data_IF_418684040778
#
_entry.id   IF_418684040778
#
_cell.length_a   1.000
_cell.length_b   1.000
_cell.length_c   1.000
_cell.angle_alpha   90.00
_cell.angle_beta   90.00
_cell.angle_gamma   90.00
#
_symmetry.space_group_name_H-M   'P 1'
#
loop_
_entity.id
_entity.type
_entity.pdbx_description
1 polymer ?
#
# COMPACT_ATOMS: atom_id res chain seq x y z
N UNK A 1 -89.99 7.44 -3.44
CA UNK A 1 -88.13 6.67 -4.13
C UNK A 1 -87.18 7.58 -4.02
N UNK A 2 -86.51 6.54 -3.13
CA UNK A 2 -84.93 7.34 -2.74
C UNK A 2 -84.14 6.38 -3.38
N UNK A 3 -82.92 6.83 -3.93
CA UNK A 3 -81.73 6.54 -4.50
C UNK A 3 -80.77 6.35 -3.13
N UNK A 4 -80.37 5.18 -3.15
CA UNK A 4 -79.15 4.75 -1.99
C UNK A 4 -78.31 4.74 -2.50
N UNK A 5 -76.57 5.97 -2.53
CA UNK A 5 -75.78 5.92 -3.07
C UNK A 5 -74.76 5.39 -2.78
N UNK A 6 -74.25 4.23 -2.89
CA UNK A 6 -73.01 3.52 -2.41
C UNK A 6 -71.64 3.71 -2.56
N UNK A 7 -71.15 4.68 -1.73
CA UNK A 7 -69.44 5.01 -1.60
C UNK A 7 -69.00 3.64 -1.57
N UNK A 8 -68.09 3.42 -2.79
CA UNK A 8 -66.26 2.39 -2.68
C UNK A 8 -65.47 2.71 -1.85
N UNK A 9 -65.28 2.46 -1.22
CA UNK A 9 -63.97 2.89 -0.06
C UNK A 9 -63.04 1.83 -0.89
N UNK A 10 -61.89 2.88 -1.67
CA UNK A 10 -60.79 2.05 -2.19
C UNK A 10 -59.65 2.02 -0.98
N UNK A 11 -59.42 1.36 -0.42
CA UNK A 11 -57.99 1.18 0.53
C UNK A 11 -56.88 0.98 -0.59
N UNK A 12 -56.25 1.97 -0.56
CA UNK A 12 -54.94 2.37 -1.17
C UNK A 12 -53.70 1.39 -0.21
N UNK A 13 -53.15 0.10 -0.42
CA UNK A 13 -52.09 -0.70 0.23
C UNK A 13 -50.69 0.13 -0.27
N UNK A 14 -50.47 0.98 0.68
CA UNK A 14 -48.82 1.26 0.94
C UNK A 14 -48.15 -0.11 0.77
N UNK A 15 -47.34 -0.87 -0.31
CA UNK A 15 -46.22 -1.56 0.62
C UNK A 15 -45.28 -0.95 0.68
N UNK A 16 -45.09 -1.17 1.73
CA UNK A 16 -43.88 -0.53 1.92
C UNK A 16 -42.68 -1.37 2.11
N UNK A 17 -41.95 -1.27 1.03
CA UNK A 17 -40.68 -1.88 0.46
C UNK A 17 -39.47 -1.60 1.74
N UNK A 18 -39.19 -2.63 2.62
CA UNK A 18 -38.09 -2.54 3.49
C UNK A 18 -37.09 -3.00 2.37
N UNK A 19 -35.63 -1.83 2.02
CA UNK A 19 -34.76 -2.34 1.77
C UNK A 19 -34.17 -2.81 3.32
N UNK A 20 -34.05 -4.26 3.25
CA UNK A 20 -32.97 -4.73 3.95
C UNK A 20 -31.91 -4.41 3.34
N UNK A 21 -31.28 -3.45 3.65
CA UNK A 21 -29.51 -3.38 3.60
C UNK A 21 -28.66 -4.48 4.82
N UNK A 22 -28.61 -5.51 3.89
CA UNK A 22 -27.81 -6.80 4.38
C UNK A 22 -26.26 -5.76 4.64
N UNK A 23 -26.14 -5.63 6.37
CA UNK A 23 -25.12 -5.18 7.04
C UNK A 23 -24.10 -6.08 6.32
N UNK A 24 -23.11 -5.63 5.43
CA UNK A 24 -22.32 -6.55 4.90
C UNK A 24 -20.67 -6.91 5.88
N UNK A 25 -21.00 -8.09 6.31
CA UNK A 25 -19.90 -8.72 7.78
C UNK A 25 -17.99 -8.45 7.18
N UNK A 26 -17.89 -7.24 8.10
CA UNK A 26 -16.60 -6.94 8.13
C UNK A 26 -15.86 -8.41 7.62
N UNK A 27 -14.30 -7.87 6.65
CA UNK A 27 -13.59 -8.81 6.20
C UNK A 27 -13.27 -9.36 7.43
N UNK A 28 -12.84 -10.87 7.34
CA UNK A 28 -12.16 -11.70 8.36
C UNK A 28 -10.63 -11.34 7.68
N UNK A 29 -9.66 -10.93 8.58
CA UNK A 29 -8.26 -11.15 8.18
C UNK A 29 -7.79 -12.37 8.35
N UNK A 30 -6.54 -12.71 7.67
CA UNK A 30 -5.72 -13.88 7.78
C UNK A 30 -5.71 -14.20 9.08
N UNK A 31 -5.36 -13.95 10.45
CA UNK A 31 -5.11 -13.88 11.89
C UNK A 31 -6.52 -14.04 12.29
N UNK A 32 -7.89 -13.60 12.03
CA UNK A 32 -8.67 -13.96 12.44
C UNK A 32 -9.21 -15.25 11.92
N UNK A 33 -9.11 -15.40 10.68
CA UNK A 33 -8.96 -17.32 10.24
C UNK A 33 -7.94 -17.86 10.81
N UNK A 34 -6.68 -17.78 11.10
CA UNK A 34 -6.49 -18.27 11.91
C UNK A 34 -6.48 -18.46 13.62
N UNK A 35 -6.80 -17.56 14.41
CA UNK A 35 -8.17 -17.51 15.46
C UNK A 35 -9.09 -18.03 15.46
N UNK A 36 -9.86 -18.26 14.35
CA UNK A 36 -11.13 -19.28 14.47
C UNK A 36 -10.49 -21.01 14.37
N UNK A 37 -9.26 -21.18 14.12
CA UNK A 37 -8.69 -22.86 13.38
C UNK A 37 -7.79 -22.82 14.92
N UNK A 38 -7.98 -21.91 15.91
CA UNK A 38 -7.67 -22.10 17.22
C UNK A 38 -5.80 -22.73 17.19
N UNK A 39 -5.16 -21.68 16.09
CA UNK A 39 -3.83 -21.62 15.78
C UNK A 39 -2.98 -22.90 15.64
N UNK A 40 -4.38 -24.00 14.46
CA UNK A 40 -3.69 -25.27 14.71
C UNK A 40 -2.26 -25.66 13.81
N UNK A 41 -2.71 -24.82 12.66
CA UNK A 41 -1.50 -23.91 11.78
C UNK A 41 0.30 -23.86 12.47
N UNK A 42 -0.21 -23.11 13.67
CA UNK A 42 1.12 -22.44 14.68
C UNK A 42 1.37 -23.79 15.66
N UNK A 43 0.42 -24.84 15.86
CA UNK A 43 0.57 -26.11 17.18
C UNK A 43 1.74 -26.13 17.37
N UNK A 44 2.71 -26.32 18.20
CA UNK A 44 3.55 -27.21 19.20
C UNK A 44 5.20 -26.45 18.39
N UNK A 45 4.76 -25.39 17.16
CA UNK A 45 6.26 -24.84 16.64
C UNK A 45 6.15 -23.46 17.75
N UNK A 46 7.98 -23.22 17.53
CA UNK A 46 8.30 -21.82 17.86
C UNK A 46 8.07 -21.24 17.27
N UNK A 47 7.79 -19.78 17.10
CA UNK A 47 7.11 -18.98 16.17
C UNK A 47 8.01 -17.75 15.89
N UNK A 48 8.61 -17.42 14.85
CA UNK A 48 8.81 -16.16 14.43
C UNK A 48 8.21 -15.16 14.11
N UNK A 49 7.64 -13.79 14.43
CA UNK A 49 6.60 -12.87 13.68
C UNK A 49 7.03 -11.80 13.40
N UNK A 50 6.92 -11.60 11.88
CA UNK A 50 7.37 -10.89 11.05
C UNK A 50 6.38 -9.28 11.15
N UNK A 51 6.40 -8.41 12.03
CA UNK A 51 5.23 -7.59 12.19
C UNK A 51 5.60 -6.15 12.75
N UNK A 52 4.73 -5.23 12.84
CA UNK A 52 4.21 -3.91 13.53
C UNK A 52 2.81 -3.72 14.33
N UNK A 53 2.66 -2.11 14.46
CA UNK A 53 1.96 -2.11 14.63
C UNK A 53 0.54 -1.98 14.10
N UNK A 54 0.41 -2.22 12.70
CA UNK A 54 -0.50 -2.83 12.42
C UNK A 54 -0.84 -4.69 12.65
N UNK A 55 -0.18 -5.41 12.49
CA UNK A 55 -0.46 -6.58 12.90
C UNK A 55 -1.47 -6.61 13.81
N UNK A 56 -2.61 -6.91 13.63
CA UNK A 56 -3.73 -6.95 15.12
C UNK A 56 -5.06 -7.93 14.04
N UNK A 57 -5.80 -8.21 14.75
CA UNK A 57 -6.79 -8.69 14.79
C UNK A 57 -8.02 -7.41 14.33
N UNK A 58 -8.95 -8.41 13.90
CA UNK A 58 -10.27 -7.23 13.37
C UNK A 58 -10.72 -6.39 14.92
N UNK A 59 -10.54 -7.32 15.60
CA UNK A 59 -10.93 -6.36 17.56
C UNK A 59 -9.88 -5.13 17.14
N UNK A 60 -8.50 -5.15 16.68
CA UNK A 60 -7.49 -4.42 17.30
C UNK A 60 -6.67 -4.92 18.07
N UNK A 61 -6.67 -6.66 18.55
CA UNK A 61 -5.92 -6.68 19.24
C UNK A 61 -4.59 -7.02 18.71
N UNK A 62 -3.22 -7.01 19.25
CA UNK A 62 -2.12 -6.96 18.57
C UNK A 62 -2.22 -8.87 18.56
N UNK A 63 -1.50 -9.01 16.93
CA UNK A 63 -0.92 -10.84 16.37
C UNK A 63 0.02 -10.96 17.43
N UNK A 64 1.21 -10.05 17.73
CA UNK A 64 2.08 -10.36 18.90
C UNK A 64 1.89 -10.93 20.09
N UNK A 65 0.50 -10.41 20.84
CA UNK A 65 -0.06 -10.23 22.24
C UNK A 65 -0.80 -12.13 21.90
N UNK A 66 -1.72 -12.02 20.83
CA UNK A 66 -2.32 -13.31 20.41
C UNK A 66 -1.95 -14.49 20.06
N UNK A 67 -0.09 -14.32 19.72
CA UNK A 67 0.56 -15.48 19.51
C UNK A 67 1.43 -15.59 20.60
N UNK A 68 1.76 -14.82 21.47
CA UNK A 68 2.44 -15.09 22.88
C UNK A 68 1.43 -15.30 23.81
N UNK A 69 0.40 -15.45 24.05
CA UNK A 69 -1.17 -16.15 24.77
C UNK A 69 -1.51 -17.44 23.84
N UNK A 70 -1.16 -17.90 22.58
CA UNK A 70 -1.82 -18.94 22.13
C UNK A 70 -0.99 -19.92 21.75
N UNK A 71 0.47 -18.91 21.39
CA UNK A 71 1.56 -20.07 20.38
C UNK A 71 2.91 -19.57 20.82
N UNK A 72 3.99 -20.69 21.23
CA UNK A 72 5.54 -20.45 21.36
C UNK A 72 6.32 -19.35 20.48
N UNK A 73 5.84 -18.01 20.44
CA UNK A 73 6.34 -16.87 20.12
C UNK A 73 7.56 -16.78 20.66
N UNK A 74 9.02 -16.82 19.90
CA UNK A 74 9.87 -17.01 20.14
C UNK A 74 10.67 -15.43 20.13
N UNK A 75 10.24 -15.15 18.87
CA UNK A 75 11.30 -14.07 17.99
C UNK A 75 9.87 -12.98 17.15
N UNK A 76 10.45 -11.44 17.19
CA UNK A 76 9.96 -10.72 16.92
C UNK A 76 11.03 -10.37 15.12
N UNK A 77 10.52 -9.33 14.31
CA UNK A 77 11.01 -8.68 13.51
C UNK A 77 9.84 -7.79 13.10
N UNK A 78 11.05 -6.83 12.70
CA UNK A 78 10.44 -5.29 12.50
C UNK A 78 11.00 -5.02 10.88
N UNK A 79 10.01 -4.29 10.52
CA UNK A 79 10.37 -3.90 9.12
C UNK A 79 10.49 -1.62 9.71
N UNK A 80 10.78 -1.13 8.93
CA UNK A 80 10.87 0.42 8.07
C UNK A 80 9.52 0.48 9.53
N UNK A 81 9.73 2.02 10.45
CA UNK A 81 8.68 2.43 11.32
C UNK A 81 9.04 1.88 12.43
N UNK A 82 9.77 0.66 12.89
CA UNK A 82 10.07 -0.14 13.76
C UNK A 82 8.56 -1.28 14.37
N UNK A 83 8.68 -1.74 15.70
CA UNK A 83 7.72 -2.32 16.17
C UNK A 83 5.83 -1.89 16.62
N UNK A 84 6.45 -0.16 16.72
CA UNK A 84 5.70 0.74 17.37
C UNK A 84 4.79 1.77 15.80
N UNK A 85 5.61 1.53 15.09
CA UNK A 85 5.65 2.47 14.37
C UNK A 85 5.25 4.27 14.08
N UNK A 86 6.32 4.21 14.95
CA UNK A 86 6.96 5.59 15.31
C UNK A 86 8.14 6.17 14.82
N UNK A 87 9.11 5.20 14.41
CA UNK A 87 10.47 5.86 13.70
C UNK A 87 9.82 6.50 12.71
N UNK A 88 10.90 7.95 11.96
CA UNK A 88 10.80 8.33 11.04
C UNK A 88 11.22 7.80 9.69
N UNK A 89 10.62 7.81 8.86
CA UNK A 89 10.98 7.20 7.60
C UNK A 89 12.33 7.34 7.13
N UNK A 90 13.23 6.39 6.42
CA UNK A 90 14.66 5.87 6.43
C UNK A 90 15.70 6.21 7.31
N UNK A 91 15.28 6.21 8.50
CA UNK A 91 15.94 6.08 10.07
C UNK A 91 16.45 4.61 10.66
N UNK A 92 17.22 4.17 10.72
CA UNK A 92 17.41 2.86 11.74
C UNK A 92 16.93 2.74 12.83
N UNK A 93 16.27 1.58 12.57
CA UNK A 93 15.55 0.91 13.87
C UNK A 93 16.22 0.38 14.64
N UNK A 94 16.47 0.17 16.17
CA UNK A 94 17.43 -0.34 16.81
C UNK A 94 16.76 -1.50 17.51
N UNK A 95 17.16 -3.27 17.15
CA UNK A 95 16.38 -4.19 17.88
C UNK A 95 16.57 -4.19 19.48
N UNK A 96 15.29 -4.33 19.79
CA UNK A 96 14.80 -4.01 21.64
C UNK A 96 13.93 -5.73 22.04
N UNK A 97 14.02 -6.02 23.60
CA UNK A 97 12.88 -6.23 23.85
C UNK A 97 11.48 -5.72 23.79
N UNK A 98 10.70 -6.78 23.24
CA UNK A 98 9.18 -6.09 23.49
C UNK A 98 8.60 -5.76 24.45
N UNK A 99 8.08 -4.81 25.58
CA UNK A 99 7.79 -4.32 26.35
C UNK A 99 6.41 -5.83 27.22
N UNK A 100 5.63 -5.77 25.89
CA UNK A 100 4.44 -6.54 26.25
C UNK A 100 4.20 -7.72 26.40
N UNK A 101 5.26 -8.46 25.52
CA UNK A 101 5.23 -10.05 25.22
C UNK A 101 6.93 -10.74 25.73
N UNK A 102 7.73 -9.46 26.20
CA UNK A 102 9.35 -10.17 26.76
C UNK A 102 9.86 -10.89 25.61
N UNK A 103 9.47 -10.58 24.38
CA UNK A 103 10.44 -11.24 23.36
C UNK A 103 11.33 -10.04 22.87
N UNK A 104 12.68 -11.03 22.23
CA UNK A 104 13.21 -10.31 21.08
C UNK A 104 12.92 -9.17 19.96
N UNK A 105 12.74 -8.22 19.65
CA UNK A 105 12.19 -7.63 18.43
C UNK A 105 13.52 -7.17 17.68
N UNK A 106 13.93 -7.84 16.51
CA UNK A 106 15.14 -7.55 15.59
C UNK A 106 14.63 -6.86 14.59
N UNK A 107 15.32 -5.66 14.29
CA UNK A 107 15.34 -4.97 13.38
C UNK A 107 15.30 -5.19 12.18
N UNK A 108 14.76 -5.16 11.31
CA UNK A 108 15.05 -5.75 9.70
C UNK A 108 14.88 -4.34 9.10
N UNK A 109 15.65 -2.91 9.74
CA UNK A 109 15.83 -1.86 8.93
C UNK A 109 16.97 -1.45 9.64
N UNK A 110 18.17 -1.99 8.99
CA UNK A 110 19.49 -0.84 9.45
C UNK A 110 21.18 -1.76 9.08
N UNK A 111 21.36 -2.13 9.66
CA UNK A 111 22.84 -2.68 9.12
C UNK A 111 22.34 -4.21 8.49
N UNK A 112 21.11 -5.25 8.54
CA UNK A 112 20.38 -6.02 7.64
C UNK A 112 18.95 -5.59 7.40
N UNK A 113 18.58 -5.86 6.19
CA UNK A 113 17.61 -6.06 5.38
C UNK A 113 16.67 -7.82 5.15
N UNK A 114 17.46 -8.46 5.77
CA UNK A 114 17.01 -10.01 5.78
C UNK A 114 17.20 -10.59 7.18
N UNK A 115 16.47 -11.65 8.00
CA UNK A 115 16.55 -12.26 8.78
C UNK A 115 18.00 -12.79 8.89
N UNK A 116 19.04 -13.16 10.00
CA UNK A 116 20.46 -13.69 9.54
C UNK A 116 20.30 -14.98 10.42
N UNK A 117 21.06 -15.83 10.13
CA UNK A 117 20.66 -17.29 10.73
C UNK A 117 20.77 -17.10 12.70
N UNK A 118 21.97 -16.49 12.86
CA UNK A 118 21.45 -16.27 14.19
C UNK A 118 20.28 -15.70 14.60
N UNK A 119 19.41 -15.24 14.05
CA UNK A 119 18.06 -14.36 14.66
C UNK A 119 17.00 -15.39 14.12
N UNK A 120 17.35 -15.87 13.20
CA UNK A 120 16.03 -17.56 12.90
C UNK A 120 16.55 -18.31 14.05
N UNK A 121 17.81 -18.66 14.85
CA UNK A 121 18.09 -19.65 15.83
C UNK A 121 16.78 -20.23 16.93
N UNK A 122 16.37 -21.04 16.75
CA UNK A 122 15.36 -21.54 17.29
C UNK A 122 13.78 -20.98 16.52
N UNK A 123 13.95 -21.04 15.92
CA UNK A 123 12.89 -20.79 14.80
C UNK A 123 12.14 -21.74 14.00
N UNK A 124 10.91 -21.98 14.26
CA UNK A 124 10.23 -23.39 13.45
C UNK A 124 9.44 -23.10 12.45
N UNK A 125 8.88 -21.93 12.47
CA UNK A 125 8.06 -21.40 11.52
C UNK A 125 8.17 -19.71 11.64
N UNK A 126 8.18 -19.45 10.13
CA UNK A 126 7.89 -17.31 10.28
C UNK A 126 6.72 -17.07 10.22
N UNK A 127 6.07 -16.67 10.52
CA UNK A 127 4.30 -15.73 10.52
C UNK A 127 4.98 -14.10 10.35
N UNK A 128 4.19 -13.77 8.39
CA UNK A 128 4.37 -12.61 8.19
C UNK A 128 2.77 -12.19 8.36
N UNK A 129 3.09 -10.44 8.99
CA UNK A 129 1.29 -9.96 9.69
C UNK A 129 1.65 -8.66 9.11
N UNK A 130 1.47 -7.83 8.30
CA UNK A 130 1.91 -6.25 8.23
C UNK A 130 0.83 -6.13 7.30
N UNK A 131 0.67 -4.61 7.53
CA UNK A 131 0.02 -3.72 6.47
C UNK A 131 0.21 -3.20 5.51
N UNK A 132 0.13 -3.22 4.20
CA UNK A 132 0.72 -3.01 3.39
C UNK A 132 -0.05 -1.89 2.95
N UNK A 133 0.35 -1.18 1.26
CA UNK A 133 -0.71 0.02 1.34
C UNK A 133 -1.02 -0.20 -0.79
N UNK A 134 -0.36 -1.32 -1.00
CA UNK A 134 -0.85 -1.60 -2.31
C UNK A 134 0.40 -0.79 -3.43
N UNK A 135 1.57 0.12 -2.76
CA UNK A 135 2.31 0.77 -3.67
C UNK A 135 3.61 -0.05 -3.78
N UNK A 136 4.51 -0.49 -4.64
CA UNK A 136 6.06 -1.27 -4.61
C UNK A 136 6.56 -0.54 -4.09
N UNK A 137 6.79 1.08 -4.01
CA UNK A 137 7.47 1.89 -3.15
C UNK A 137 7.46 1.56 -1.83
N UNK A 138 6.13 1.75 -1.16
CA UNK A 138 6.19 0.82 0.08
C UNK A 138 6.56 -0.41 0.80
N UNK A 139 7.76 0.25 1.42
CA UNK A 139 9.15 -1.60 2.22
C UNK A 139 8.80 -2.88 2.39
N UNK A 140 7.31 -3.01 2.80
CA UNK A 140 6.95 -3.67 3.68
C UNK A 140 6.77 -5.49 2.85
N UNK A 141 6.26 -5.02 1.50
CA UNK A 141 6.71 -6.20 0.82
C UNK A 141 8.04 -6.50 0.12
N UNK A 142 8.78 -5.46 0.22
CA UNK A 142 10.03 -5.75 0.11
C UNK A 142 10.87 -6.29 1.55
N UNK A 143 10.40 -6.24 2.55
CA UNK A 143 10.64 -6.64 3.96
C UNK A 143 10.37 -8.49 3.94
N UNK A 144 9.12 -8.48 3.14
CA UNK A 144 8.34 -9.79 3.11
C UNK A 144 9.11 -10.97 2.27
N UNK A 145 9.79 -10.25 1.41
CA UNK A 145 10.75 -11.08 0.29
C UNK A 145 11.99 -11.40 0.96
N UNK A 146 12.50 -10.28 1.50
CA UNK A 146 13.72 -10.59 2.60
C UNK A 146 13.45 -11.75 3.44
N UNK A 147 12.80 -11.61 3.97
CA UNK A 147 12.52 -12.92 5.28
C UNK A 147 11.98 -14.65 4.80
N UNK A 148 11.16 -14.31 3.42
CA UNK A 148 11.00 -15.33 2.64
C UNK A 148 12.59 -16.12 1.82
N UNK A 149 13.35 -14.88 1.47
CA UNK A 149 14.37 -15.61 0.81
C UNK A 149 15.12 -16.61 2.06
N UNK A 150 15.38 -15.63 3.41
CA UNK A 150 15.90 -16.46 4.71
C UNK A 150 15.08 -16.88 4.82
N UNK A 151 14.35 -17.72 4.96
CA UNK A 151 12.92 -18.55 5.51
C UNK A 151 13.40 -19.67 3.96
N UNK A 152 13.78 -19.67 2.85
CA UNK A 152 14.08 -20.53 2.20
C UNK A 152 15.51 -21.05 2.35
N UNK A 153 16.37 -20.29 2.80
CA UNK A 153 17.98 -20.65 2.75
C UNK A 153 18.03 -21.30 4.10
N UNK A 154 17.39 -21.55 5.01
CA UNK A 154 17.20 -22.13 6.34
C UNK A 154 16.42 -23.10 6.65
N UNK A 155 15.37 -23.28 5.51
CA UNK A 155 14.42 -24.45 5.39
C UNK A 155 13.20 -24.24 6.32
N UNK A 156 12.62 -23.09 6.98
CA UNK A 156 11.83 -22.58 7.80
C UNK A 156 10.18 -22.75 6.81
N UNK A 157 9.51 -23.26 7.09
CA UNK A 157 8.01 -22.75 6.26
C UNK A 157 7.88 -21.06 6.73
N UNK A 158 7.27 -20.62 5.46
CA UNK A 158 7.03 -18.98 5.78
C UNK A 158 5.32 -19.21 5.41
N UNK A 159 4.36 -18.68 6.67
CA UNK A 159 2.90 -18.14 6.84
C UNK A 159 2.67 -16.49 6.42
N UNK A 160 2.53 -16.39 5.50
CA UNK A 160 1.51 -15.16 5.15
C UNK A 160 0.06 -15.13 5.87
N UNK A 161 -0.04 -14.04 7.11
CA UNK A 161 -1.21 -13.81 7.32
C UNK A 161 -2.19 -12.54 6.09
N UNK A 162 -2.86 -12.91 5.35
CA UNK A 162 -3.47 -12.18 4.40
C UNK A 162 -4.56 -11.03 4.84
N UNK A 163 -3.96 -9.60 4.02
CA UNK A 163 -5.21 -8.36 4.66
C UNK A 163 -5.09 -7.76 3.35
N UNK A 164 -6.43 -7.21 3.07
CA UNK A 164 -6.98 -6.41 2.29
C UNK A 164 -5.61 -5.35 1.57
N UNK A 165 -5.87 -4.97 0.45
CA UNK A 165 -5.20 -4.12 -0.11
C UNK A 165 -5.88 -2.90 -0.37
N UNK A 166 -5.41 -1.99 0.76
CA UNK A 166 -6.36 -0.46 0.78
C UNK A 166 -7.20 -0.03 -0.45
N UNK A 167 -6.00 0.08 -1.82
CA UNK A 167 -6.44 0.61 -2.69
C UNK A 167 -7.22 -0.38 -4.15
N UNK A 168 -7.81 -1.44 -3.40
CA UNK A 168 -8.67 -2.79 -4.35
C UNK A 168 -7.60 -3.37 -4.85
N UNK A 169 -8.26 -4.51 -5.20
CA UNK A 169 -7.25 -5.52 -5.93
C UNK A 169 -7.55 -5.44 -7.60
N UNK A 170 -8.26 -4.51 -8.18
CA UNK A 170 -8.49 -4.44 -9.72
C UNK A 170 -7.33 -3.17 -10.29
N UNK A 171 -6.86 -1.84 -9.60
CA UNK A 171 -6.06 -0.87 -9.66
C UNK A 171 -4.77 -1.63 -9.83
N UNK A 172 -4.14 -1.06 -11.37
CA UNK A 172 -2.86 -2.05 -12.06
C UNK A 172 -2.44 -0.41 -12.55
N UNK A 173 -1.33 0.17 -12.06
CA UNK A 173 -0.84 1.70 -12.43
C UNK A 173 0.73 1.95 -12.47
N UNK A 174 1.26 2.22 -13.45
CA UNK A 174 2.38 2.52 -13.52
C UNK A 174 3.41 1.63 -14.22
N UNK A 175 4.68 1.83 -14.16
CA UNK A 175 5.53 1.25 -14.95
C UNK A 175 6.36 -0.07 -13.87
N UNK A 176 7.15 -0.68 -14.64
CA UNK A 176 7.44 -1.62 -13.69
C UNK A 176 8.96 -1.37 -13.53
N UNK A 177 9.98 -2.14 -12.88
CA UNK A 177 11.07 -1.97 -12.35
C UNK A 177 12.19 -2.42 -13.28
N UNK A 178 12.81 -1.71 -13.84
CA UNK A 178 14.12 -1.99 -14.76
C UNK A 178 14.69 -2.97 -13.52
N UNK A 179 15.68 -3.70 -14.24
CA UNK A 179 16.54 -4.91 -13.79
C UNK A 179 17.86 -4.27 -12.30
N UNK A 180 18.26 -2.94 -13.51
CA UNK A 180 19.20 -2.57 -12.50
C UNK A 180 19.11 -1.06 -11.15
N UNK A 181 17.77 -0.50 -11.72
CA UNK A 181 17.01 -0.06 -10.59
C UNK A 181 16.49 -1.00 -9.71
N UNK A 182 16.05 -2.26 -9.46
CA UNK A 182 16.07 -2.87 -8.14
C UNK A 182 16.59 -2.56 -7.15
N UNK A 183 15.83 -2.48 -6.22
CA UNK A 183 16.48 -2.14 -4.67
C UNK A 183 15.27 -1.96 -3.81
N UNK A 184 15.56 -1.29 -2.82
CA UNK A 184 14.92 -2.35 -1.34
C UNK A 184 13.28 -1.61 -1.07
N UNK A 185 13.44 -0.57 -2.11
CA UNK A 185 12.41 0.55 -2.12
C UNK A 185 11.57 0.31 -3.75
N UNK A 186 12.10 -0.86 -4.35
CA UNK A 186 11.77 -1.49 -5.72
C UNK A 186 12.11 -2.98 -5.57
N UNK A 187 11.81 -3.85 -4.91
CA UNK A 187 11.95 -5.00 -4.52
C UNK A 187 11.81 -6.07 -6.47
N UNK A 188 10.64 -5.61 -6.64
CA UNK A 188 10.45 -6.97 -7.66
C UNK A 188 9.50 -6.06 -8.80
N UNK A 189 10.17 -7.24 -10.21
CA UNK A 189 9.56 -6.53 -11.15
C UNK A 189 8.31 -6.07 -11.69
N UNK A 190 7.49 -5.59 -10.72
CA UNK A 190 5.75 -5.12 -10.59
C UNK A 190 5.56 -3.61 -11.21
N UNK A 191 4.13 -3.38 -11.57
CA UNK A 191 3.89 -1.96 -11.89
C UNK A 191 3.75 -1.60 -10.32
N UNK A 192 3.95 0.11 -10.57
CA UNK A 192 4.22 0.64 -9.39
C UNK A 192 2.44 0.87 -8.49
N UNK A 193 1.51 0.28 -8.83
CA UNK A 193 0.47 0.24 -8.49
C UNK A 193 0.18 -1.39 -8.69
N UNK A 194 0.35 -2.66 -8.18
CA UNK A 194 -0.01 -3.78 -8.16
C UNK A 194 -1.38 -4.72 -8.30
N UNK A 195 -2.10 -4.19 -7.65
CA UNK A 195 -3.28 -4.65 -6.87
C UNK A 195 -3.58 -6.11 -6.20
N UNK A 196 -2.35 -6.47 -5.93
CA UNK A 196 -2.22 -7.96 -5.21
C UNK A 196 -1.91 -7.60 -3.97
N UNK A 197 -3.02 -8.37 -2.84
CA UNK A 197 -2.34 -8.39 -1.46
C UNK A 197 -1.52 -9.11 -1.27
N UNK A 198 -1.46 -8.95 -0.06
CA UNK A 198 -0.04 -9.77 0.36
C UNK A 198 0.56 -10.80 0.31
N UNK A 199 -0.15 -11.65 0.98
CA UNK A 199 -0.64 -13.30 0.30
C UNK A 199 -0.56 -13.12 -1.35
N UNK A 200 -0.91 -12.98 -2.37
CA UNK A 200 -0.94 -13.13 -3.31
C UNK A 200 0.53 -12.29 -3.67
N UNK A 201 0.71 -11.24 -3.20
CA UNK A 201 2.45 -11.18 -3.67
C UNK A 201 3.33 -12.17 -3.42
N UNK A 202 2.81 -12.48 -1.83
CA UNK A 202 3.96 -13.99 -1.71
C UNK A 202 3.78 -14.81 -2.63
N UNK A 203 2.68 -15.44 -3.29
CA UNK A 203 2.44 -16.56 -4.07
C UNK A 203 2.99 -15.95 -5.32
N UNK A 204 3.12 -14.58 -5.79
CA UNK A 204 3.66 -14.65 -7.37
C UNK A 204 5.43 -14.63 -7.12
N UNK A 205 5.82 -13.98 -5.62
CA UNK A 205 6.93 -13.78 -5.57
C UNK A 205 7.88 -15.38 -5.41
N UNK A 206 7.11 -16.03 -4.70
CA UNK A 206 7.53 -17.74 -4.68
C UNK A 206 7.56 -18.69 -6.21
N UNK A 207 6.49 -18.38 -6.57
CA UNK A 207 6.04 -18.99 -7.81
C UNK A 207 6.98 -18.29 -9.15
N UNK A 208 7.51 -17.25 -9.03
CA UNK A 208 8.74 -16.40 -10.23
C UNK A 208 9.74 -17.15 -9.77
N UNK A 209 10.10 -16.88 -8.71
CA UNK A 209 11.44 -17.25 -8.20
C UNK A 209 12.22 -16.01 -8.00
N UNK A 210 11.51 -15.02 -7.48
CA UNK A 210 12.33 -13.80 -7.20
C UNK A 210 13.44 -13.61 -5.84
N UNK A 211 13.15 -14.38 -5.28
CA UNK A 211 14.01 -14.38 -4.01
C UNK A 211 15.20 -16.08 -5.03
N UNK A 212 16.69 -15.56 -4.01
CA UNK A 212 17.71 -16.70 -4.83
C UNK A 212 16.92 -18.00 -3.85
N UNK A 213 16.37 -18.55 -3.34
CA UNK A 213 15.55 -19.69 -2.35
C UNK A 213 14.03 -19.51 -2.36
N UNK A 214 13.07 -20.23 -3.26
CA UNK A 214 11.63 -20.64 -3.07
C UNK A 214 11.62 -20.99 -1.40
N UNK A 215 10.49 -20.70 -0.82
CA UNK A 215 10.06 -21.33 0.84
C UNK A 215 9.18 -22.19 0.47
N UNK A 216 9.09 -22.43 1.68
CA UNK A 216 7.63 -23.15 2.03
C UNK A 216 6.28 -22.75 2.33
N UNK A 217 5.94 -22.13 1.33
CA UNK A 217 4.73 -20.77 1.50
C UNK A 217 3.60 -21.36 2.38
N UNK A 218 3.03 -20.74 3.05
CA UNK A 218 0.66 -21.22 3.46
C UNK A 218 1.06 -19.73 3.44
N UNK A 219 -0.33 -19.34 2.59
CA UNK A 219 -1.03 -18.10 2.55
C UNK A 219 -2.66 -18.41 3.34
N UNK A 220 -2.55 -17.51 4.75
CA UNK A 220 -4.02 -17.71 5.51
C UNK A 220 -4.72 -16.70 4.59
N UNK A 221 -5.92 -17.36 3.71
CA UNK A 221 -6.73 -16.77 3.12
C UNK A 221 -7.88 -15.54 3.79
N UNK A 222 -7.94 -14.41 4.14
CA UNK A 222 -9.00 -13.57 4.12
C UNK A 222 -10.64 -14.28 3.76
N UNK A 223 -11.28 -13.52 4.79
CA UNK A 223 -12.55 -14.07 4.20
C UNK A 223 -13.69 -12.61 3.61
N UNK A 224 -14.31 -13.16 2.86
CA UNK A 224 -15.27 -11.99 2.31
C UNK A 224 -14.81 -10.50 1.85
N UNK A 225 -13.30 -10.74 1.73
CA UNK A 225 -13.00 -9.68 0.73
C UNK A 225 -12.98 -10.04 -0.75
N UNK A 226 -13.14 -8.50 -1.33
CA UNK A 226 -13.40 -9.20 -3.15
C UNK A 226 -12.76 -7.88 -3.57
N UNK A 227 -11.86 -8.03 -4.42
CA UNK A 227 -11.21 -7.35 -5.74
C UNK A 227 -11.45 -5.56 -5.68
N UNK A 228 -12.72 -5.86 -5.60
CA UNK A 228 -13.35 -4.19 -5.50
C UNK A 228 -13.79 -3.31 -4.55
N UNK A 229 -13.22 -4.15 -3.47
CA UNK A 229 -13.37 -3.35 -2.68
C UNK A 229 -12.05 -2.55 -2.13
N UNK A 230 -12.64 -1.45 -2.11
CA UNK A 230 -11.75 0.07 -1.30
C UNK A 230 -11.80 -0.44 0.42
N UNK A 231 -11.12 0.77 0.88
CA UNK A 231 -10.45 0.11 2.31
C UNK A 231 -12.06 0.29 3.15
N UNK A 232 -12.55 1.31 2.69
CA UNK A 232 -13.98 1.45 3.14
C UNK A 232 -14.85 0.23 3.37
N UNK A 233 -15.25 0.08 2.58
CA UNK A 233 -15.70 -1.13 2.34
C UNK A 233 -15.74 -2.58 2.98
N UNK A 234 -14.23 -2.29 3.14
CA UNK A 234 -14.04 -3.85 4.23
C UNK A 234 -14.79 -3.93 5.44
N UNK A 235 -15.06 -2.58 5.90
CA UNK A 235 -15.75 -2.69 7.59
C UNK A 235 -14.40 -2.26 8.43
N UNK A 236 -13.13 -2.64 8.21
CA UNK A 236 -12.06 -2.49 9.27
C UNK A 236 -11.55 -1.03 9.85
N UNK A 237 -10.93 -1.29 10.89
CA UNK A 237 -10.53 0.26 11.25
C UNK A 237 -8.98 -0.20 10.94
N UNK A 238 -9.06 1.48 10.04
CA UNK A 238 -6.98 1.58 9.78
C UNK A 238 -6.77 1.31 11.15
N UNK A 239 -5.38 1.00 11.33
CA UNK A 239 -4.44 1.13 12.04
C UNK A 239 -3.16 2.03 10.78
N UNK A 240 -3.09 3.41 11.66
CA UNK A 240 -1.57 3.92 10.78
C UNK A 240 -0.30 3.11 10.11
N UNK A 241 -0.12 2.98 9.25
CA UNK A 241 0.67 2.01 8.89
C UNK A 241 1.92 2.27 8.99
N UNK A 242 2.53 3.89 8.65
CA UNK A 242 3.57 4.99 8.96
C UNK A 242 2.54 6.19 9.47
N UNK A 243 3.59 7.05 10.09
CA UNK A 243 2.99 8.63 10.24
C UNK A 243 2.68 9.11 9.19
N UNK A 244 2.91 9.09 8.34
CA UNK A 244 2.64 9.53 6.76
C UNK A 244 1.05 9.07 5.91
N UNK A 245 0.93 7.78 6.55
CA UNK A 245 0.00 7.02 6.02
C UNK A 245 -0.92 6.71 7.43
N UNK A 246 -1.85 7.91 7.97
CA UNK A 246 -2.67 7.95 9.22
C UNK A 246 -4.35 7.89 8.64
N UNK A 247 -4.57 7.29 7.41
CA UNK A 247 -5.73 6.95 7.09
C UNK A 247 -5.70 5.71 5.94
N UNK A 248 -7.21 5.28 6.09
CA UNK A 248 -7.25 4.42 5.24
C UNK A 248 -7.39 4.52 3.40
N UNK A 249 -7.94 5.59 3.36
CA UNK A 249 -7.55 6.48 2.02
C UNK A 249 -6.02 6.91 1.98
N UNK A 250 -5.02 7.21 2.62
CA UNK A 250 -3.94 7.61 2.26
C UNK A 250 -3.24 7.37 1.21
N UNK A 251 -3.29 6.11 0.91
CA UNK A 251 -2.49 4.87 -0.11
C UNK A 251 -2.75 5.78 -1.25
N UNK A 252 -3.74 6.29 -1.41
CA UNK A 252 -4.42 6.47 -3.16
C UNK A 252 -3.53 8.47 -3.41
N UNK A 253 -3.32 8.83 -2.17
CA UNK A 253 -2.51 10.12 -1.97
C UNK A 253 -1.21 9.76 -1.99
N UNK A 254 -0.64 9.02 -1.35
CA UNK A 254 0.37 8.65 -1.77
C UNK A 254 0.76 8.16 -3.31
N UNK A 255 0.18 7.06 -3.78
CA UNK A 255 0.44 6.86 -5.46
C UNK A 255 0.69 8.00 -6.04
N UNK A 256 -0.34 9.17 -5.95
CA UNK A 256 -0.64 9.87 -6.90
C UNK A 256 0.70 11.15 -6.64
N UNK A 257 0.84 11.66 -5.42
CA UNK A 257 1.80 12.50 -5.63
C UNK A 257 3.55 11.99 -4.72
N UNK A 258 3.42 11.38 -4.46
CA UNK A 258 4.77 10.22 -3.44
C UNK A 258 5.97 10.33 -4.26
N UNK A 259 5.30 9.92 -5.55
CA UNK A 259 6.27 9.73 -6.56
C UNK A 259 7.35 10.92 -6.68
N UNK A 260 6.45 11.86 -7.02
CA UNK A 260 7.14 13.29 -7.26
C UNK A 260 7.66 14.39 -6.40
N UNK A 261 7.58 13.72 -4.74
CA UNK A 261 8.02 14.20 -3.44
C UNK A 261 9.58 13.46 -3.34
N UNK A 262 9.69 12.70 -4.32
CA UNK A 262 11.49 12.13 -3.84
C UNK A 262 12.48 13.32 -5.01
N UNK A 263 11.79 13.92 -5.87
CA UNK A 263 12.56 14.87 -6.31
C UNK A 263 12.56 16.19 -4.77
N UNK A 264 13.84 16.70 -5.24
CA UNK A 264 14.13 18.81 -4.27
C UNK A 264 12.88 19.97 -5.17
N UNK A 265 12.30 20.47 -4.21
CA UNK A 265 11.80 20.97 -4.23
C UNK A 265 10.38 21.05 -4.54
N UNK A 266 9.59 19.90 -5.24
CA UNK A 266 8.32 19.47 -4.93
C UNK A 266 8.36 19.81 -3.14
N UNK A 267 6.78 20.25 -2.76
CA UNK A 267 6.00 19.95 -1.72
C UNK A 267 4.98 19.09 -1.86
N UNK A 268 4.75 17.73 -0.65
CA UNK A 268 3.61 16.89 -1.06
C UNK A 268 2.80 16.67 0.82
N UNK A 269 2.69 18.14 1.41
CA UNK A 269 2.38 18.29 2.45
C UNK A 269 2.97 17.40 3.68
N UNK A 270 4.09 17.16 3.46
CA UNK A 270 5.32 16.49 4.28
C UNK A 270 6.40 17.14 4.81
N UNK A 271 6.31 17.43 6.24
CA UNK A 271 5.10 16.89 7.72
C UNK A 271 4.47 17.97 7.34
N UNK A 272 3.07 17.20 7.61
CA UNK A 272 2.12 18.07 7.99
C UNK A 272 0.82 17.14 8.47
N UNK A 273 -0.09 18.08 8.97
CA UNK A 273 -1.59 17.18 8.84
C UNK A 273 -2.21 16.43 8.45
N UNK A 274 -1.58 16.84 6.75
CA UNK A 274 -2.35 15.83 5.39
C UNK A 274 -1.74 15.61 4.86
N UNK A 275 -0.91 14.73 4.63
CA UNK A 275 0.35 13.93 4.39
C UNK A 275 0.00 13.45 2.74
N UNK A 276 0.79 13.95 1.95
CA UNK A 276 0.34 13.35 0.42
C UNK A 276 -0.58 14.45 -0.77
N UNK A 277 -1.84 15.38 0.57
CA UNK A 277 -2.89 15.64 0.25
C UNK A 277 -2.85 17.10 -0.55
N UNK A 278 -1.64 17.28 -0.92
CA UNK A 278 -1.06 18.56 -1.46
C UNK A 278 -0.16 18.72 -2.37
N UNK A 279 0.49 19.26 -3.65
CA UNK A 279 1.66 19.07 -4.15
C UNK A 279 1.95 20.82 -5.12
N UNK A 280 2.93 21.14 -4.89
CA UNK A 280 3.34 22.76 -4.84
C UNK A 280 4.76 22.64 -5.30
N UNK A 281 5.03 23.50 -5.43
CA UNK A 281 7.07 23.84 -5.31
C UNK A 281 6.73 25.86 -5.18
N UNK A 282 8.15 26.13 -5.33
CA UNK A 282 8.47 27.80 -4.93
C UNK A 282 8.49 28.45 -6.53
N UNK A 283 7.35 29.84 -6.23
CA UNK A 283 7.29 30.19 -7.40
C UNK A 283 6.19 29.53 -8.32
N UNK A 284 5.72 28.47 -8.14
CA UNK A 284 4.40 28.31 -8.68
C UNK A 284 3.37 29.50 -8.60
N UNK A 285 2.56 29.28 -9.30
CA UNK A 285 1.05 30.32 -9.43
C UNK A 285 -0.15 29.01 -9.50
N UNK A 286 -0.46 28.91 -7.19
CA UNK A 286 -1.70 28.00 -7.38
C UNK A 286 -3.06 28.08 -8.70
N UNK A 287 -3.37 29.25 -9.55
CA UNK A 287 -4.35 29.38 -9.85
C UNK A 287 -4.11 28.19 -11.48
N UNK A 288 -2.97 29.00 -11.69
CA UNK A 288 -2.58 28.43 -13.38
C UNK A 288 -2.27 26.65 -13.34
N UNK A 289 -1.57 26.58 -12.25
CA UNK A 289 -1.52 24.79 -11.76
C UNK A 289 -2.64 24.37 -11.71
N UNK A 290 -3.57 25.03 -10.78
CA UNK A 290 -4.79 24.09 -10.44
C UNK A 290 -6.07 23.75 -12.10
N UNK A 291 -5.46 25.18 -12.38
CA UNK A 291 -6.39 24.94 -13.77
C UNK A 291 -5.91 23.92 -14.85
N UNK A 292 -4.89 24.02 -15.24
CA UNK A 292 -4.00 23.13 -15.91
C UNK A 292 -4.37 21.49 -15.20
N UNK A 293 -4.58 21.40 -13.85
CA UNK A 293 -4.98 20.09 -13.46
C UNK A 293 -6.11 19.46 -13.41
N UNK A 294 -7.47 20.73 -13.32
CA UNK A 294 -8.88 20.50 -13.65
C UNK A 294 -9.09 20.40 -14.96
N UNK A 295 -8.04 20.18 -16.21
CA UNK A 295 -8.18 19.97 -17.52
C UNK A 295 -7.75 18.42 -17.62
N UNK A 296 -7.59 17.81 -16.72
CA UNK A 296 -6.73 16.39 -17.22
C UNK A 296 -8.10 15.52 -16.74
N UNK A 297 -8.18 14.64 -17.63
CA UNK A 297 -9.47 13.51 -17.45
C UNK A 297 -8.71 12.74 -15.89
N UNK A 298 -9.57 13.26 -14.92
CA UNK A 298 -9.33 12.55 -13.52
C UNK A 298 -10.11 12.36 -12.44
N UNK A 299 -11.36 11.73 -13.23
CA UNK A 299 -12.49 11.49 -12.70
C UNK A 299 -12.47 11.11 -11.10
N UNK A 300 -13.27 11.18 -10.10
CA UNK A 300 -13.07 11.34 -9.36
C UNK A 300 -12.14 12.19 -8.34
N UNK A 301 -11.33 13.04 -9.02
CA UNK A 301 -10.22 13.67 -8.21
C UNK A 301 -11.00 15.07 -8.72
N UNK A 302 -10.61 15.77 -7.28
CA UNK A 302 -10.56 17.22 -7.22
C UNK A 302 -9.64 18.34 -6.78
N UNK A 303 -9.54 18.96 -7.52
CA UNK A 303 -8.36 20.21 -7.50
C UNK A 303 -9.05 21.51 -6.93
N UNK A 304 -7.83 21.98 -5.50
CA UNK A 304 -8.16 23.27 -5.07
C UNK A 304 -6.90 24.11 -5.60
N UNK A 305 -6.50 25.37 -5.60
CA UNK A 305 -5.21 26.14 -5.78
C UNK A 305 -5.52 26.00 -3.94
N UNK A 306 -3.71 25.38 -3.69
CA UNK A 306 -3.18 25.60 -2.67
C UNK A 306 -2.08 26.82 -2.53
N UNK A 307 -1.65 27.21 -1.48
CA UNK A 307 -0.63 28.06 -0.85
C UNK A 307 -0.02 27.72 0.61
N UNK A 308 1.54 27.85 0.84
CA UNK A 308 1.68 27.73 2.06
C UNK A 308 3.31 28.28 1.51
N UNK A 309 3.38 29.24 2.74
CA UNK A 309 3.89 30.44 2.53
C UNK A 309 4.68 30.63 0.75
N UNK A 310 5.90 30.57 0.66
CA UNK A 310 6.55 31.07 -0.66
C UNK A 310 6.11 29.89 -1.65
N UNK A 311 5.60 28.78 -1.14
CA UNK A 311 5.23 27.41 -2.06
C UNK A 311 3.70 27.84 -3.12
N UNK A 312 3.42 27.26 -3.70
CA UNK A 312 2.33 27.34 -4.57
C UNK A 312 1.81 26.49 -5.31
N UNK A 313 0.59 25.60 -5.16
CA UNK A 313 0.39 24.51 -6.15
C UNK A 313 -1.14 23.83 -5.86
N UNK A 314 -1.39 22.91 -5.80
CA UNK A 314 -3.03 22.16 -5.56
C UNK A 314 -3.08 21.18 -4.54
N UNK A 315 -4.17 21.59 -4.01
CA UNK A 315 -4.18 20.23 -3.25
C UNK A 315 -5.54 19.41 -3.83
N UNK A 316 -5.80 18.12 -3.35
CA UNK A 316 -6.04 17.40 -3.98
C UNK A 316 -7.05 16.41 -2.90
N UNK A 317 -8.58 16.46 -3.62
CA UNK A 317 -9.51 15.41 -2.89
C UNK A 317 -9.57 14.09 -3.72
N UNK A 318 -9.74 13.07 -3.20
CA UNK A 318 -9.59 11.76 -4.13
C UNK A 318 -10.97 10.98 -3.20
N UNK A 319 -11.92 10.75 -4.37
CA UNK A 319 -12.60 9.35 -3.66
C UNK A 319 -12.17 7.97 -3.74
N UNK A 320 -12.51 7.58 -2.97
CA UNK A 320 -11.94 5.87 -2.46
C UNK A 320 -12.48 5.51 -3.50
N UNK A 321 -13.11 5.66 -4.41
CA UNK A 321 -13.41 4.35 -5.56
C UNK A 321 -12.81 5.35 -7.02
N UNK A 322 -11.92 6.16 -6.53
CA UNK A 322 -11.40 6.98 -8.26
C UNK A 322 -11.38 6.50 -9.18
N UNK A 323 -11.76 6.34 -10.45
CA UNK A 323 -11.27 5.54 -11.37
C UNK A 323 -9.82 6.35 -12.24
N UNK A 324 -9.54 7.53 -11.92
CA UNK A 324 -8.78 8.07 -12.35
C UNK A 324 -7.70 7.32 -12.18
N UNK A 325 -6.27 6.72 -13.34
CA UNK A 325 -5.32 6.63 -12.74
C UNK A 325 -4.05 7.94 -12.34
N UNK A 326 -4.12 7.38 -11.18
CA UNK A 326 -3.39 8.53 -9.83
C UNK A 326 -1.60 8.08 -9.91
N UNK A 327 -0.76 6.79 -10.22
CA UNK A 327 0.26 7.13 -10.45
C UNK A 327 0.27 7.98 -12.40
N UNK A 328 -0.61 7.81 -13.02
CA UNK A 328 -0.91 8.94 -14.21
C UNK A 328 -1.00 10.58 -14.27
N UNK A 329 -1.62 10.61 -12.85
CA UNK A 329 -2.12 11.88 -12.47
C UNK A 329 -0.59 12.70 -11.84
N UNK A 330 0.33 12.01 -11.38
CA UNK A 330 1.75 11.94 -10.71
C UNK A 330 2.12 13.01 -11.68
N UNK A 331 2.05 11.86 -13.27
CA UNK A 331 3.12 12.27 -14.27
C UNK A 331 2.39 14.02 -14.61
N UNK A 332 1.43 13.88 -15.17
CA UNK A 332 1.25 15.13 -14.71
C UNK A 332 1.59 16.52 -14.13
N UNK A 333 1.54 16.04 -12.95
CA UNK A 333 1.71 17.53 -11.52
C UNK A 333 3.34 17.17 -12.21
N UNK A 334 3.88 16.61 -12.39
CA UNK A 334 5.54 16.28 -12.13
C UNK A 334 5.93 17.44 -12.90
N UNK A 335 5.30 17.31 -14.65
CA UNK A 335 5.44 17.69 -15.95
C UNK A 335 5.63 19.25 -15.75
N UNK A 336 4.00 19.55 -15.30
CA UNK A 336 3.67 21.00 -15.30
C UNK A 336 4.55 21.26 -14.37
N UNK A 337 4.75 21.16 -12.83
CA UNK A 337 5.70 21.77 -12.10
C UNK A 337 6.82 21.39 -12.76
N UNK A 338 7.37 20.88 -12.92
CA UNK A 338 9.06 21.15 -14.06
C UNK A 338 9.32 22.24 -14.89
N UNK A 339 7.88 22.43 -15.64
CA UNK A 339 8.08 23.43 -16.44
C UNK A 339 7.57 25.20 -16.15
N UNK A 340 7.14 24.97 -14.59
CA UNK A 340 6.81 26.00 -13.98
C UNK A 340 7.99 26.72 -13.34
N UNK A 341 9.03 25.90 -13.01
CA UNK A 341 10.30 25.57 -12.05
C UNK A 341 11.53 26.09 -12.75
N UNK A 342 12.24 26.82 -12.40
CA UNK A 342 13.72 27.31 -12.94
C UNK A 342 14.68 26.87 -11.57
N UNK A 343 15.96 26.75 -11.66
CA UNK A 343 16.09 25.63 -13.02
C UNK A 343 15.23 24.47 -12.58
N UNK A 344 14.89 23.12 -13.48
CA UNK A 344 14.15 22.37 -13.59
C UNK A 344 14.23 21.48 -12.29
N UNK A 345 13.86 21.24 -12.02
CA UNK A 345 13.46 19.69 -10.66
C UNK A 345 14.46 18.80 -10.82
N UNK A 346 14.85 18.44 -11.68
CA UNK A 346 15.74 17.13 -12.11
C UNK A 346 17.40 18.27 -11.96
N UNK A 347 17.81 18.95 -12.34
CA UNK A 347 19.02 19.80 -11.76
C UNK A 347 19.03 20.26 -10.89
N UNK A 348 17.68 20.78 -9.66
CA UNK A 348 17.76 21.03 -8.49
C UNK A 348 17.89 19.52 -7.92
N UNK A 349 17.42 18.46 -8.28
CA UNK A 349 17.90 16.98 -7.30
C UNK A 349 19.00 16.65 -8.12
N UNK A 350 20.25 16.35 -6.87
CA UNK A 350 20.85 15.95 -6.84
C UNK A 350 21.30 14.59 -5.89
N UNK A 351 22.26 13.57 -6.41
CA UNK A 351 23.13 12.85 -5.32
C UNK A 351 21.94 11.51 -5.15
N UNK A 352 22.08 11.19 -3.67
CA UNK A 352 20.91 10.27 -3.16
C UNK A 352 19.43 10.38 -3.63
N UNK A 353 19.03 11.67 -3.67
CA UNK A 353 17.38 11.92 -3.98
C UNK A 353 17.29 11.64 -5.37
N UNK A 354 18.20 12.14 -6.35
CA UNK A 354 18.05 11.53 -7.60
C UNK A 354 18.14 10.35 -7.75
N UNK A 355 18.71 9.57 -7.14
CA UNK A 355 19.04 8.06 -6.83
C UNK A 355 17.36 7.36 -6.15
N UNK A 356 17.20 7.76 -5.41
CA UNK A 356 16.13 7.30 -4.89
C UNK A 356 14.76 7.35 -5.82
N UNK A 357 14.83 8.78 -6.55
CA UNK A 357 13.53 8.43 -7.55
C UNK A 357 13.28 8.16 -8.32
N UNK A 358 15.21 7.42 -8.86
CA UNK A 358 14.73 6.75 -10.33
C UNK A 358 14.65 5.01 -9.83
N UNK A 359 14.90 4.86 -8.49
CA UNK A 359 14.74 3.66 -8.05
C UNK A 359 12.89 3.61 -7.96
N UNK A 360 12.45 4.37 -7.09
CA UNK A 360 10.99 4.69 -7.48
C UNK A 360 10.00 4.56 -8.58
N UNK A 361 10.78 5.26 -9.33
CA UNK A 361 9.86 5.41 -10.76
C UNK A 361 10.34 4.08 -11.30
N UNK A 362 11.05 2.92 -11.30
CA UNK A 362 11.60 2.27 -11.86
C UNK A 362 12.44 2.08 -12.78
N UNK A 363 12.78 3.56 -12.83
CA UNK A 363 14.35 3.61 -14.12
C UNK A 363 14.36 5.32 -14.67
N UNK A 364 15.28 5.77 -15.44
CA UNK A 364 15.07 7.03 -15.96
C UNK A 364 14.56 7.68 -16.46
N UNK A 365 13.49 6.80 -17.24
CA UNK A 365 12.85 6.94 -18.22
C UNK A 365 11.88 8.38 -18.01
N UNK A 366 11.14 8.22 -17.12
CA UNK A 366 10.11 9.04 -16.25
C UNK A 366 10.83 10.24 -16.85
N UNK A 367 11.93 10.44 -16.18
CA UNK A 367 12.77 12.36 -16.32
C UNK A 367 13.23 12.30 -17.59
N UNK A 368 13.92 11.47 -18.56
CA UNK A 368 14.77 11.50 -20.07
C UNK A 368 13.10 12.26 -20.91
N UNK A 369 11.94 11.72 -20.44
CA UNK A 369 11.22 11.97 -21.31
C UNK A 369 10.31 13.34 -20.73
N UNK A 370 10.37 13.45 -19.37
CA UNK A 370 9.87 14.59 -18.97
C UNK A 370 10.84 15.95 -19.60
N UNK A 371 12.08 15.53 -19.18
CA UNK A 371 13.06 16.56 -19.64
C UNK A 371 13.29 16.98 -21.21
N UNK A 372 12.85 16.25 -21.80
CA UNK A 372 12.40 16.09 -23.84
C UNK A 372 10.89 16.96 -23.44
N UNK A 373 10.10 16.94 -23.15
CA UNK A 373 8.52 17.63 -23.20
C UNK A 373 7.72 16.76 -23.61
N UNK A 374 8.28 15.66 -23.23
CA UNK A 374 7.33 14.55 -23.89
C UNK A 374 5.40 14.84 -23.09
N UNK A 375 4.85 14.84 -23.95
CA UNK A 375 3.50 14.77 -23.40
C UNK A 375 3.07 13.79 -21.98
N UNK A 376 2.54 14.56 -21.62
CA UNK A 376 2.26 12.92 -20.15
C UNK A 376 1.46 12.31 -20.14
N UNK A 377 0.53 12.36 -21.46
CA UNK A 377 -1.07 11.57 -22.02
C UNK A 377 0.48 10.05 -22.64
N UNK A 378 1.39 10.69 -23.33
CA UNK A 378 2.00 9.62 -24.05
C UNK A 378 2.87 8.81 -23.22
N UNK A 379 3.88 9.43 -22.02
CA UNK A 379 4.58 8.66 -21.36
C UNK A 379 3.74 7.63 -20.33
N UNK A 380 2.23 8.10 -19.90
CA UNK A 380 1.43 7.06 -18.77
C UNK A 380 1.10 6.19 -20.35
N UNK A 381 0.51 6.41 -21.28
CA UNK A 381 0.56 5.46 -22.35
C UNK A 381 1.39 4.36 -22.52
N UNK A 382 2.80 4.89 -22.45
CA UNK A 382 3.90 3.78 -22.91
C UNK A 382 3.81 2.45 -21.63
N UNK A 383 3.17 2.85 -20.81
CA UNK A 383 3.13 1.99 -19.98
C UNK A 383 2.15 0.59 -19.71
N UNK A 384 1.04 0.64 -20.78
CA UNK A 384 0.19 0.03 -21.15
C UNK A 384 0.29 -1.41 -20.91
N UNK A 385 1.40 -1.55 -22.42
CA UNK A 385 1.66 -2.88 -22.64
C UNK A 385 2.13 -4.08 -21.30
N UNK A 386 2.84 -3.25 -20.76
CA UNK A 386 3.91 -3.91 -19.37
C UNK A 386 2.39 -3.99 -17.96
N UNK A 387 1.53 -2.98 -17.89
CA UNK A 387 0.32 -3.22 -17.14
C UNK A 387 -0.12 -4.39 -17.55
N UNK A 388 -0.77 -4.31 -18.74
CA UNK A 388 -1.23 -5.57 -19.64
C UNK A 388 -0.74 -7.28 -19.18
N UNK A 389 0.17 -7.18 -19.47
CA UNK A 389 1.39 -8.24 -19.13
C UNK A 389 0.97 -8.49 -17.63
N UNK A 390 1.45 -7.75 -16.61
CA UNK A 390 1.47 -7.86 -15.41
C UNK A 390 -0.48 -8.30 -15.00
N UNK A 391 -1.40 -8.20 -15.14
CA UNK A 391 -2.41 -7.94 -15.29
C UNK A 391 -2.83 -9.71 -15.81
N UNK A 392 -2.36 -10.39 -16.72
CA UNK A 392 -2.74 -11.49 -17.02
C UNK A 392 -1.86 -12.59 -16.48
N UNK A 393 -0.15 -12.20 -16.01
CA UNK A 393 0.94 -12.63 -15.26
C UNK A 393 -0.02 -12.84 -13.94
N UNK A 394 -0.18 -11.99 -13.25
CA UNK A 394 -0.69 -11.88 -11.52
C UNK A 394 -1.82 -13.06 -11.48
N UNK A 395 -2.66 -12.97 -13.07
CA UNK A 395 -4.17 -13.46 -12.49
C UNK A 395 -3.80 -15.17 -12.20
N UNK A 396 -2.58 -16.30 -12.34
CA UNK A 396 -2.20 -17.33 -12.01
C UNK A 396 -2.13 -17.53 -10.10
N UNK A 397 -2.09 -16.31 -9.46
CA UNK A 397 -1.75 -16.00 -8.11
C UNK A 397 -2.67 -15.25 -7.49
N UNK A 398 -3.77 -15.05 -7.46
CA UNK A 398 -5.15 -14.59 -7.24
C UNK A 398 -5.39 -15.53 -6.38
N UNK A 399 -6.28 -14.91 -5.10
CA UNK A 399 -7.13 -15.89 -4.16
C UNK A 399 -8.19 -15.15 -4.50
N UNK A 400 -8.88 -13.89 -4.53
CA UNK A 400 -10.24 -13.55 -4.67
C UNK A 400 -10.52 -13.14 -5.62
#
# INVERSE_FOLDING_TARGET
MGRVRNKKWIVRACAFWFCLASAQAAVELGIDVLKSQDYSLLKGKRVGLITNQTGADSDGTKTRLLLKQHCNLVALYTPEHGLDGTEKAGRYVKSRRDRATGVMAYSLYGPTRKPTPAMLRGVDVLVFDLQDIGCRSYTYISTMGRCMEAAGENKIPFVVLDRPNPVGGLRVEGPSVEPRWRSFVSEFPIPYVHGLTVGELARMVNGRHWTSVPCDLTVVQMHGWRRGMTWDDTGLRWIPSSPNIPRGTSPLYYIATGLVGELSGPEIGIPGPRPFQSIGARRVDPASFTRYLRGIDAPGVEFRPWREGSIGGSSLTISPDAPANLTGLGIYMLSELNRQTRPDLFRRTEGSKLDIFYKVCGGTFIRDQVREGIPPRTVVASWRPNEDEFRRTRAKYLLY
#
